data_IF_969297386456
#
_entry.id   IF_969297386456
#
_cell.length_a   1.000
_cell.length_b   1.000
_cell.length_c   1.000
_cell.angle_alpha   90.00
_cell.angle_beta   90.00
_cell.angle_gamma   90.00
#
_symmetry.space_group_name_H-M   'P 1'
#
loop_
_entity.id
_entity.type
_entity.pdbx_description
1 polymer ?
#
# COMPACT_ATOMS: atom_id res chain seq x y z
N UNK A 1 -13.18 -9.70 12.97
CA UNK A 1 -13.21 -10.05 12.26
C UNK A 1 -11.07 -9.81 11.98
N UNK A 2 -10.41 -11.12 11.33
CA UNK A 2 -9.30 -11.22 11.14
C UNK A 2 -8.88 -10.27 10.31
N UNK A 3 -7.34 -9.82 10.84
CA UNK A 3 -6.55 -8.68 9.59
C UNK A 3 -5.86 -9.10 8.76
N UNK A 4 -5.77 -8.94 7.78
CA UNK A 4 -4.67 -9.52 6.83
C UNK A 4 -3.29 -8.21 6.51
N UNK A 5 -1.94 -8.59 7.13
CA UNK A 5 -1.51 -7.05 6.62
C UNK A 5 -0.63 -7.49 5.30
N UNK A 6 -0.79 -6.59 4.57
CA UNK A 6 -0.65 -6.57 3.22
C UNK A 6 0.88 -5.65 3.11
N UNK A 7 1.86 -6.33 2.86
CA UNK A 7 3.11 -5.10 2.76
C UNK A 7 3.12 -4.37 1.44
N UNK A 8 2.89 -3.06 1.07
CA UNK A 8 3.23 -2.69 -0.08
C UNK A 8 4.73 -1.60 -0.44
N UNK A 9 5.23 -1.97 -1.49
CA UNK A 9 6.24 -1.52 -1.99
C UNK A 9 6.64 -1.08 -3.59
N UNK A 10 7.55 0.14 -3.66
CA UNK A 10 7.41 0.33 -5.13
C UNK A 10 9.04 0.22 -5.31
N UNK A 11 8.90 -0.65 -6.49
CA UNK A 11 10.42 -1.19 -7.00
C UNK A 11 10.22 -1.11 -7.90
N UNK A 12 11.79 -1.23 -9.02
CA UNK A 12 11.46 -1.11 -10.41
C UNK A 12 10.06 -0.33 -11.41
N UNK A 13 9.53 0.12 -11.07
CA UNK A 13 8.46 0.98 -11.76
C UNK A 13 7.70 0.19 -11.78
N UNK A 14 7.11 -0.85 -10.25
CA UNK A 14 5.86 -1.62 -10.08
C UNK A 14 5.23 -1.03 -8.43
N UNK A 15 4.55 -1.08 -8.08
CA UNK A 15 3.88 -1.30 -6.55
C UNK A 15 4.24 -3.07 -6.56
N UNK A 16 4.45 -3.61 -5.32
CA UNK A 16 4.43 -4.44 -5.04
C UNK A 16 3.78 -5.06 -3.81
N UNK A 17 2.81 -6.40 -3.55
CA UNK A 17 2.24 -6.49 -2.20
C UNK A 17 2.65 -7.73 -1.92
N UNK A 18 3.00 -8.11 -0.64
CA UNK A 18 3.10 -9.11 -0.05
C UNK A 18 2.25 -9.67 1.34
N UNK A 19 1.61 -10.48 1.45
CA UNK A 19 0.37 -10.62 2.48
C UNK A 19 1.13 -11.96 3.29
N UNK A 20 0.70 -11.08 4.94
CA UNK A 20 1.20 -11.54 5.49
C UNK A 20 0.83 -12.97 6.23
N UNK A 21 1.90 -13.14 6.99
CA UNK A 21 2.06 -14.87 7.66
C UNK A 21 1.04 -15.16 8.03
N UNK A 22 -0.27 -15.14 8.35
CA UNK A 22 -1.55 -15.40 8.95
C UNK A 22 -2.44 -16.00 7.51
N UNK A 23 -1.50 -15.73 6.51
CA UNK A 23 -2.08 -16.24 5.12
C UNK A 23 -1.43 -17.52 5.11
N UNK A 24 -1.99 -18.93 4.77
CA UNK A 24 -1.01 -20.12 4.46
C UNK A 24 -0.32 -19.86 3.08
N UNK A 25 0.89 -20.11 2.83
CA UNK A 25 1.50 -20.04 1.32
C UNK A 25 1.86 -18.80 1.35
N UNK A 26 2.91 -18.67 0.55
CA UNK A 26 3.08 -17.06 -0.23
C UNK A 26 2.59 -16.56 -1.18
N UNK A 27 2.04 -15.58 -0.79
CA UNK A 27 1.18 -14.78 -1.74
C UNK A 27 1.58 -13.33 -2.45
N UNK A 28 2.15 -13.00 -3.42
CA UNK A 28 2.89 -11.96 -3.83
C UNK A 28 2.73 -11.72 -4.99
N UNK A 29 2.54 -10.46 -5.40
CA UNK A 29 1.93 -9.60 -6.84
C UNK A 29 1.97 -8.60 -7.40
N UNK A 30 2.30 -7.76 -8.14
CA UNK A 30 2.71 -6.41 -8.52
C UNK A 30 1.77 -5.95 -9.35
N UNK A 31 1.22 -4.60 -9.97
CA UNK A 31 0.78 -3.92 -10.52
C UNK A 31 1.59 -2.44 -11.12
N UNK A 32 1.08 -1.94 -11.99
CA UNK A 32 1.52 -0.84 -12.48
C UNK A 32 0.83 0.41 -11.75
N UNK A 33 -0.20 0.28 -11.82
CA UNK A 33 -0.99 1.42 -10.56
C UNK A 33 -1.45 1.03 -9.29
N UNK A 34 -1.43 1.89 -8.14
CA UNK A 34 -2.04 1.07 -6.72
C UNK A 34 -3.28 1.33 -7.15
N UNK A 35 -4.13 1.24 -7.46
CA UNK A 35 -5.52 1.19 -8.18
C UNK A 35 -5.78 -0.05 -8.35
N UNK A 36 -4.81 -0.57 -9.38
CA UNK A 36 -4.78 -1.85 -9.47
C UNK A 36 -4.54 -3.25 -8.97
N UNK A 37 -3.37 -2.59 -8.26
CA UNK A 37 -3.09 -3.46 -6.82
C UNK A 37 -3.88 -3.72 -6.03
N UNK A 38 -4.28 -2.75 -5.39
CA UNK A 38 -5.91 -3.41 -4.59
C UNK A 38 -6.63 -3.90 -5.21
N UNK A 39 -7.34 -3.52 -6.39
CA UNK A 39 -8.46 -4.47 -7.05
C UNK A 39 -7.73 -5.83 -6.77
N UNK A 40 -6.62 -6.35 -7.65
CA UNK A 40 -5.84 -7.44 -7.47
C UNK A 40 -5.58 -8.54 -6.20
N UNK A 41 -5.47 -7.94 -5.18
CA UNK A 41 -5.36 -8.39 -3.89
C UNK A 41 -6.60 -8.64 -3.45
N UNK A 42 -7.39 -8.43 -3.45
CA UNK A 42 -8.18 -9.48 -2.97
C UNK A 42 -8.81 -10.53 -4.15
N UNK A 43 -8.67 -10.45 -5.11
CA UNK A 43 -9.11 -11.70 -6.48
C UNK A 43 -7.38 -12.33 -6.54
N UNK A 44 -6.53 -12.25 -6.21
CA UNK A 44 -5.06 -12.87 -6.04
C UNK A 44 -6.08 -13.68 -5.08
N UNK A 45 -5.38 -13.40 -3.87
CA UNK A 45 -5.90 -13.93 -2.60
C UNK A 45 -7.19 -14.86 -2.45
N UNK A 46 -8.43 -14.41 -2.95
CA UNK A 46 -8.91 -15.68 -3.38
C UNK A 46 -8.91 -17.00 -4.45
N UNK A 47 -8.15 -16.39 -5.87
CA UNK A 47 -7.33 -17.33 -6.90
C UNK A 47 -6.87 -18.81 -5.35
N UNK A 48 -5.49 -18.25 -4.53
CA UNK A 48 -4.88 -18.67 -3.76
C UNK A 48 -5.45 -19.83 -2.75
N UNK A 49 -6.37 -18.81 -2.63
CA UNK A 49 -7.88 -19.93 -1.18
C UNK A 49 -8.62 -21.18 -2.46
N UNK A 50 -9.07 -20.82 -3.06
CA UNK A 50 -9.51 -21.98 -4.25
C UNK A 50 -8.81 -23.15 -4.31
N UNK A 51 -7.54 -22.50 -4.85
CA UNK A 51 -6.28 -23.44 -5.12
C UNK A 51 -5.72 -24.63 -4.15
N UNK A 52 -5.48 -24.17 -3.19
CA UNK A 52 -5.49 -24.68 -1.65
C UNK A 52 -6.46 -25.42 -1.17
N UNK A 53 -8.04 -25.40 -1.51
CA UNK A 53 -9.00 -26.19 -1.09
C UNK A 53 -9.10 -27.17 -2.34
N UNK A 54 -9.11 -26.63 -3.61
CA UNK A 54 -8.85 -28.09 -4.44
C UNK A 54 -7.86 -28.73 -4.34
N UNK A 55 -6.91 -28.86 -3.61
CA UNK A 55 -5.51 -29.53 -3.36
C UNK A 55 -6.23 -30.41 -1.85
N UNK A 56 -6.67 -29.89 -1.48
CA UNK A 56 -7.11 -30.47 0.03
C UNK A 56 -6.17 -30.18 1.10
N UNK A 57 -5.91 -29.13 0.87
CA UNK A 57 -5.01 -28.38 2.12
C UNK A 57 -5.82 -27.77 3.11
N UNK A 58 -5.50 -27.56 4.09
CA UNK A 58 -6.11 -26.97 5.41
C UNK A 58 -6.13 -26.03 5.33
N UNK A 59 -7.35 -24.93 4.96
CA UNK A 59 -7.59 -23.82 5.14
C UNK A 59 -8.34 -22.99 6.26
N UNK A 60 -7.95 -22.07 7.44
CA UNK A 60 -8.44 -21.90 8.54
C UNK A 60 -9.97 -21.23 8.05
N UNK A 61 -11.19 -21.43 8.47
CA UNK A 61 -12.46 -21.15 8.43
C UNK A 61 -13.03 -19.53 7.99
N UNK A 62 -12.14 -18.80 8.72
CA UNK A 62 -12.02 -17.27 8.73
C UNK A 62 -11.56 -16.60 6.94
N UNK A 63 -10.77 -17.79 6.71
CA UNK A 63 -10.03 -17.37 5.40
C UNK A 63 -10.97 -17.82 4.48
N UNK A 64 -11.54 -18.86 4.31
CA UNK A 64 -12.66 -19.72 3.22
C UNK A 64 -13.38 -18.84 3.50
N UNK A 65 -14.09 -18.48 4.51
CA UNK A 65 -15.59 -17.66 4.58
C UNK A 65 -15.12 -16.00 4.24
N UNK A 66 -14.03 -15.55 3.54
CA UNK A 66 -13.59 -14.11 3.57
C UNK A 66 -14.42 -13.49 4.85
N UNK A 67 -14.14 -13.92 6.00
CA UNK A 67 -14.44 -13.50 7.20
C UNK A 67 -13.16 -12.68 7.70
N UNK A 68 -12.49 -11.82 6.58
CA UNK A 68 -10.96 -10.81 6.55
C UNK A 68 -11.16 -9.52 5.99
N UNK A 69 -10.25 -8.32 6.60
CA UNK A 69 -9.97 -6.83 6.21
C UNK A 69 -8.00 -7.02 6.32
N UNK A 70 -7.88 -6.27 4.91
CA UNK A 70 -6.65 -5.87 4.97
C UNK A 70 -6.37 -4.47 5.40
N UNK A 71 -5.02 -4.27 6.04
CA UNK A 71 -4.07 -3.61 6.52
C UNK A 71 -3.03 -3.50 5.63
N UNK A 72 -3.51 -2.17 4.88
CA UNK A 72 -1.95 -1.99 4.00
C UNK A 72 -1.11 -1.14 4.79
N UNK A 73 0.08 -1.24 4.24
CA UNK A 73 1.13 -0.72 4.96
C UNK A 73 2.39 -0.46 3.79
N UNK A 74 1.95 0.48 3.50
CA UNK A 74 3.26 1.14 2.07
C UNK A 74 4.08 1.80 2.81
N UNK A 75 5.48 1.23 2.32
CA UNK A 75 6.72 2.03 2.10
C UNK A 75 6.42 3.40 1.74
N UNK A 76 7.36 4.09 2.23
CA UNK A 76 7.69 5.78 1.78
C UNK A 76 7.34 5.71 0.35
N UNK A 77 8.24 4.94 -0.57
CA UNK A 77 8.23 5.23 -1.80
C UNK A 77 6.91 4.88 -2.56
N UNK A 78 5.91 3.86 -1.82
CA UNK A 78 4.66 3.59 -2.41
C UNK A 78 3.88 4.68 -2.07
N UNK A 79 3.98 5.04 -0.73
CA UNK A 79 3.01 6.10 -0.25
C UNK A 79 2.72 7.59 -1.21
N UNK A 80 4.22 7.58 -1.52
CA UNK A 80 4.10 9.20 -2.35
C UNK A 80 3.62 8.84 -3.67
N UNK A 81 4.21 7.62 -4.33
CA UNK A 81 3.60 7.16 -5.76
C UNK A 81 2.27 6.56 -5.99
N UNK A 82 1.53 6.38 -4.41
CA UNK A 82 -0.10 6.19 -4.69
C UNK A 82 -0.89 7.95 -4.58
N UNK A 83 0.08 8.61 -4.26
CA UNK A 83 -1.10 9.99 -4.44
C UNK A 83 -0.60 10.64 -5.42
N UNK A 84 0.45 10.49 -6.51
CA UNK A 84 0.92 11.31 -7.81
C UNK A 84 -0.57 11.67 -8.48
N UNK A 85 -1.76 10.62 -8.77
CA UNK A 85 -2.99 11.12 -9.47
C UNK A 85 -3.48 12.18 -8.68
N UNK A 86 -2.98 12.59 -7.21
CA UNK A 86 -4.38 13.81 -6.26
C UNK A 86 -3.16 14.36 -6.13
N UNK A 87 -1.65 14.52 -5.63
CA UNK A 87 -0.71 15.50 -5.10
C UNK A 87 0.31 15.40 -5.79
N UNK A 88 1.30 16.58 -6.31
CA UNK A 88 2.26 16.25 -6.56
C UNK A 88 3.53 16.54 -5.42
N UNK A 89 4.32 16.43 -5.74
CA UNK A 89 5.50 16.59 -5.04
C UNK A 89 6.20 17.84 -4.81
N UNK A 90 5.48 19.09 -5.45
CA UNK A 90 5.53 20.24 -5.00
C UNK A 90 4.58 20.77 -3.87
N UNK A 91 3.65 20.27 -4.29
CA UNK A 91 2.47 19.90 -3.20
C UNK A 91 2.26 20.06 -1.92
N UNK A 92 2.83 18.31 -2.11
CA UNK A 92 3.16 17.37 -0.55
C UNK A 92 4.66 18.57 -0.36
N UNK A 93 5.57 18.75 -0.82
CA UNK A 93 6.76 19.72 -0.42
C UNK A 93 6.28 21.08 0.74
N UNK A 94 5.11 21.52 -0.04
CA UNK A 94 4.93 22.85 0.71
C UNK A 94 3.78 22.29 1.92
N UNK A 95 3.13 21.88 1.91
CA UNK A 95 2.30 21.00 2.98
C UNK A 95 3.04 20.54 3.98
N UNK A 96 4.01 19.60 3.52
CA UNK A 96 4.78 18.88 4.75
C UNK A 96 6.03 19.59 5.55
N UNK A 97 6.59 20.70 4.67
CA UNK A 97 7.86 21.09 4.93
C UNK A 97 9.22 20.31 4.66
N UNK A 98 8.99 19.09 3.99
CA UNK A 98 9.86 18.40 3.47
C UNK A 98 10.07 18.92 2.19
N UNK A 99 11.78 19.19 2.05
CA UNK A 99 12.30 19.69 0.44
C UNK A 99 11.76 18.39 -0.86
N UNK A 100 11.45 19.06 -1.46
CA UNK A 100 11.36 18.20 -2.60
C UNK A 100 11.98 17.65 -3.42
N UNK A 101 13.18 17.58 -3.08
CA UNK A 101 14.55 17.20 -3.70
C UNK A 101 14.45 15.92 -2.93
N UNK A 102 14.28 15.80 -1.52
CA UNK A 102 14.21 15.05 -0.91
C UNK A 102 13.28 13.19 -1.23
N UNK A 103 12.12 14.62 -1.35
CA UNK A 103 10.78 13.49 -1.45
C UNK A 103 10.66 12.97 -2.60
N UNK A 104 11.67 13.51 -3.89
CA UNK A 104 12.17 12.90 -5.50
C UNK A 104 12.80 11.75 -4.68
N UNK A 105 13.69 11.38 -3.91
CA UNK A 105 14.54 10.73 -3.18
C UNK A 105 14.02 9.46 -3.03
N UNK A 106 12.81 9.88 -2.05
CA UNK A 106 12.22 8.60 -1.63
C UNK A 106 11.09 7.82 -2.81
N UNK A 107 10.38 8.85 -3.22
CA UNK A 107 9.31 8.15 -4.14
C UNK A 107 9.95 7.56 -5.25
N UNK A 108 11.91 7.77 -5.79
CA UNK A 108 12.67 7.11 -6.46
C UNK A 108 13.71 5.84 -5.59
N UNK A 109 13.11 5.22 -4.98
CA UNK A 109 13.74 4.93 -3.89
C UNK A 109 15.40 4.97 -3.42
N UNK A 110 15.78 5.96 -4.11
CA UNK A 110 17.12 6.48 -3.35
C UNK A 110 17.35 6.45 -2.33
N UNK A 111 16.67 6.97 -1.21
CA UNK A 111 16.86 6.94 0.08
C UNK A 111 15.77 6.56 1.16
N UNK A 112 15.71 5.66 1.96
CA UNK A 112 14.65 5.66 2.98
C UNK A 112 14.04 6.40 3.70
N UNK A 113 13.03 6.90 3.52
CA UNK A 113 12.90 7.92 4.94
C UNK A 113 13.21 7.79 6.72
N UNK A 114 13.75 8.34 7.19
CA UNK A 114 13.26 8.26 8.36
C UNK A 114 12.16 8.26 9.20
N UNK A 115 11.35 7.67 10.19
CA UNK A 115 10.39 7.67 10.74
C UNK A 115 9.87 9.43 10.97
N UNK A 116 10.47 9.98 11.39
CA UNK A 116 10.28 11.52 11.53
C UNK A 116 9.79 12.27 10.02
N UNK A 117 10.56 11.86 9.35
CA UNK A 117 10.15 12.28 7.82
C UNK A 117 9.41 11.76 6.99
N UNK A 118 8.85 10.86 7.84
CA UNK A 118 7.62 9.95 7.22
C UNK A 118 6.23 10.39 7.61
N UNK A 119 6.60 10.41 8.97
CA UNK A 119 5.37 11.56 9.79
C UNK A 119 4.96 12.61 9.38
N UNK A 120 5.77 13.39 8.94
CA UNK A 120 5.66 14.98 8.15
C UNK A 120 5.38 14.83 6.77
N UNK A 121 5.38 13.63 5.88
CA UNK A 121 5.19 13.57 4.73
C UNK A 121 3.31 12.91 5.47
N UNK A 122 2.71 12.35 6.22
CA UNK A 122 1.53 11.85 6.12
C UNK A 122 0.85 12.90 6.84
N UNK A 123 1.45 13.63 7.74
CA UNK A 123 0.85 14.97 8.07
C UNK A 123 0.70 16.23 6.94
N UNK A 124 1.17 16.46 6.08
CA UNK A 124 1.26 17.19 5.39
C UNK A 124 -0.15 16.57 3.72
N UNK A 125 -0.08 15.30 4.10
CA UNK A 125 -1.06 14.75 3.15
C UNK A 125 -2.13 14.95 3.56
N UNK A 126 -2.09 15.64 4.74
CA UNK A 126 -3.80 14.76 5.79
C UNK A 126 -4.25 16.21 5.49
N UNK A 127 -3.43 17.08 5.88
CA UNK A 127 -3.78 18.56 5.24
C UNK A 127 -4.08 19.19 3.94
N UNK A 128 -3.59 17.95 2.65
CA UNK A 128 -4.08 18.28 1.79
C UNK A 128 -5.05 17.60 1.30
N UNK A 129 -5.70 16.55 2.17
CA UNK A 129 -6.94 15.65 2.53
C UNK A 129 -8.16 16.84 2.91
N UNK A 130 -7.93 17.24 4.40
CA UNK A 130 -8.82 18.39 5.03
C UNK A 130 -8.82 19.36 4.05
N UNK A 131 -8.10 20.21 3.44
CA UNK A 131 -8.47 20.92 2.53
C UNK A 131 -9.34 20.91 1.17
N UNK A 132 -9.18 19.49 0.53
CA UNK A 132 -10.19 18.85 -0.42
C UNK A 132 -11.08 18.82 0.05
N UNK A 133 -11.22 18.04 1.57
CA UNK A 133 -12.66 17.38 1.88
C UNK A 133 -13.48 18.98 2.20
N UNK A 134 -12.75 19.89 2.38
CA UNK A 134 -13.51 21.22 3.09
C UNK A 134 -14.40 22.21 1.72
N UNK A 135 -14.15 21.48 0.97
CA UNK A 135 -14.90 22.18 -0.56
C UNK A 135 -16.07 21.78 -0.85
N UNK A 136 -16.62 23.07 -0.80
CA UNK A 136 -18.28 22.95 -1.10
C UNK A 136 -18.85 23.19 -2.17
#
# INVERSE_FOLDING_TARGET
>A
MERIKVDIEWYDHNFGASLGDNVPGSVVLTAKTYDELIKEIAATLRFHIEGMIADGEDVPLWLRNGEYEFDYNLDTAALLRSCEPYASLAAISRASGVNERQLSHYANGLKKARPQQRQRIVEGLHKIGRRLIGIV
#
